data_IF_564341117450
#
_entry.id   IF_564341117450
#
_cell.length_a   1.000
_cell.length_b   1.000
_cell.length_c   1.000
_cell.angle_alpha   90.00
_cell.angle_beta   90.00
_cell.angle_gamma   90.00
#
_symmetry.space_group_name_H-M   'P 1'
#
loop_
_entity.id
_entity.type
_entity.pdbx_description
1 polymer ?
#
# COMPACT_ATOMS: atom_id res chain seq x y z
N UNK A 1 -3.98 5.99 11.45
CA UNK A 1 -4.18 6.37 10.30
C UNK A 1 -5.78 7.07 9.77
N UNK A 2 -6.93 6.99 10.89
CA UNK A 2 -8.39 6.83 10.84
C UNK A 2 -8.68 8.59 9.63
N UNK A 3 -8.36 9.66 10.25
CA UNK A 3 -8.47 10.63 9.50
C UNK A 3 -8.14 10.95 8.38
N UNK A 4 -6.87 10.38 8.25
CA UNK A 4 -6.47 10.87 6.64
C UNK A 4 -6.98 9.60 5.90
N UNK A 5 -7.08 8.65 6.15
CA UNK A 5 -8.40 7.46 5.40
C UNK A 5 -9.53 8.38 4.79
N UNK A 6 -10.18 9.00 6.23
CA UNK A 6 -11.37 9.25 6.20
C UNK A 6 -11.53 10.67 5.00
N UNK A 7 -10.30 11.49 4.80
CA UNK A 7 -9.91 12.49 4.19
C UNK A 7 -9.49 11.73 2.55
N UNK A 8 -9.15 10.82 2.72
CA UNK A 8 -8.28 10.02 1.62
C UNK A 8 -9.63 9.92 0.56
N UNK A 9 -10.82 9.21 0.88
CA UNK A 9 -12.06 8.50 0.50
C UNK A 9 -12.88 9.31 0.64
N UNK A 10 -13.30 10.70 1.40
CA UNK A 10 -14.20 11.33 1.29
C UNK A 10 -14.13 12.72 0.19
N UNK A 11 -12.66 13.18 -0.07
CA UNK A 11 -12.18 14.38 -0.70
C UNK A 11 -11.22 14.08 -1.77
N UNK A 12 -10.04 13.58 -1.59
CA UNK A 12 -8.99 13.10 -2.24
C UNK A 12 -9.49 12.28 -3.57
N UNK A 13 -9.72 11.27 -3.47
CA UNK A 13 -10.22 10.20 -4.33
C UNK A 13 -11.26 10.76 -5.79
N UNK A 14 -12.53 11.30 -4.83
CA UNK A 14 -13.31 12.00 -5.90
C UNK A 14 -12.83 13.23 -7.05
N UNK A 15 -11.92 13.66 -6.07
CA UNK A 15 -10.99 14.88 -6.88
C UNK A 15 -10.31 14.62 -8.10
N UNK A 16 -9.07 13.38 -7.41
CA UNK A 16 -8.91 12.78 -8.22
C UNK A 16 -9.06 11.79 -9.78
N UNK A 17 -10.27 11.07 -9.32
CA UNK A 17 -11.50 10.67 -9.97
C UNK A 17 -11.33 11.63 -11.66
N UNK A 18 -12.17 12.89 -10.86
CA UNK A 18 -12.90 13.54 -11.57
C UNK A 18 -11.62 14.05 -12.29
N UNK A 19 -10.38 14.23 -11.93
CA UNK A 19 -8.91 14.38 -13.12
C UNK A 19 -8.59 13.94 -13.72
N UNK A 20 -8.34 12.45 -13.51
CA UNK A 20 -8.05 11.83 -14.98
C UNK A 20 -9.38 11.25 -15.59
N UNK A 21 -10.84 11.16 -15.51
CA UNK A 21 -11.99 11.24 -15.78
C UNK A 21 -12.06 12.02 -16.87
N UNK A 22 -11.37 13.44 -16.87
CA UNK A 22 -11.40 14.64 -17.87
C UNK A 22 -9.94 14.20 -18.74
N UNK A 23 -8.81 13.58 -18.52
CA UNK A 23 -8.02 13.17 -19.11
C UNK A 23 -8.24 11.84 -20.00
N UNK A 24 -9.55 11.24 -20.01
CA UNK A 24 -9.87 9.91 -20.65
C UNK A 24 -9.50 8.99 -19.22
N UNK A 25 -9.01 9.10 -18.83
CA UNK A 25 -8.59 7.60 -17.78
C UNK A 25 -9.61 7.59 -16.46
N UNK A 26 -9.40 6.07 -16.32
CA UNK A 26 -10.30 5.86 -14.68
C UNK A 26 -9.60 5.91 -13.94
N UNK A 27 -9.47 6.36 -12.20
CA UNK A 27 -9.02 6.16 -11.16
C UNK A 27 -10.51 5.56 -10.12
N UNK A 28 -9.29 4.43 -9.55
CA UNK A 28 -10.14 3.51 -8.36
C UNK A 28 -8.73 3.45 -7.86
N UNK A 29 -9.64 3.95 -5.75
CA UNK A 29 -8.88 3.75 -4.84
C UNK A 29 -9.60 2.54 -4.49
N UNK A 30 -9.00 1.23 -3.94
CA UNK A 30 -9.14 0.19 -2.77
C UNK A 30 -8.44 0.58 -1.61
N UNK A 31 -9.61 0.82 -0.66
CA UNK A 31 -9.09 0.65 0.80
C UNK A 31 -9.26 -0.77 1.45
N UNK A 32 -8.18 -1.47 1.55
CA UNK A 32 -7.93 -2.37 2.28
C UNK A 32 -8.77 -2.72 3.72
N UNK A 33 -8.99 -1.73 4.33
CA UNK A 33 -9.85 -2.17 5.59
C UNK A 33 -11.07 -2.04 5.07
N UNK A 34 -11.58 -1.48 4.05
CA UNK A 34 -13.59 -1.68 4.11
C UNK A 34 -13.73 -2.60 2.86
N UNK A 35 -14.65 -3.55 3.16
CA UNK A 35 -14.74 -4.95 2.49
C UNK A 35 -14.77 -6.33 3.02
N UNK A 36 -13.79 -6.37 4.65
CA UNK A 36 -13.42 -6.68 5.02
C UNK A 36 -14.40 -7.11 6.59
N UNK A 37 -15.63 -7.62 6.57
CA UNK A 37 -16.03 -7.89 7.58
C UNK A 37 -15.40 -8.02 8.76
N UNK A 38 -16.30 -8.36 10.38
CA UNK A 38 -15.41 -8.09 11.25
C UNK A 38 -15.62 -9.62 11.88
N UNK A 39 -15.73 -10.38 11.28
CA UNK A 39 -15.83 -11.90 11.24
C UNK A 39 -14.91 -12.29 10.71
N UNK A 40 -14.66 -11.63 9.66
CA UNK A 40 -13.39 -12.06 8.17
C UNK A 40 -11.96 -11.63 8.94
N UNK A 41 -12.60 -10.22 9.84
CA UNK A 41 -10.89 -9.51 10.14
C UNK A 41 -9.72 -10.39 10.93
N UNK A 42 -10.85 -11.76 11.89
CA UNK A 42 -10.22 -12.38 12.52
C UNK A 42 -9.43 -14.01 11.99
N UNK A 43 -9.81 -14.14 10.33
CA UNK A 43 -9.64 -15.13 9.40
C UNK A 43 -8.39 -14.59 8.66
N UNK A 44 -8.16 -16.24 8.56
CA UNK A 44 -7.10 -16.34 7.30
C UNK A 44 -7.22 -15.90 5.73
N UNK A 45 -8.37 -15.51 5.79
CA UNK A 45 -9.01 -15.36 4.50
C UNK A 45 -8.87 -13.59 4.28
N UNK A 46 -9.02 -12.78 5.12
CA UNK A 46 -8.39 -11.64 5.14
C UNK A 46 -7.08 -11.22 4.93
N UNK A 47 -5.80 -11.88 5.04
CA UNK A 47 -4.36 -11.16 4.86
C UNK A 47 -4.65 -11.95 3.29
N UNK A 48 -5.10 -12.77 2.62
CA UNK A 48 -4.92 -13.35 0.97
C UNK A 48 -6.00 -12.81 0.58
N UNK A 49 -7.20 -12.29 0.80
CA UNK A 49 -7.83 -11.34 -0.09
C UNK A 49 -7.24 -9.73 0.16
N UNK A 50 -6.32 -9.31 1.13
CA UNK A 50 -5.60 -7.92 1.15
C UNK A 50 -4.43 -7.92 0.00
N UNK A 51 -3.91 -8.94 -0.16
CA UNK A 51 -2.69 -9.60 -0.97
C UNK A 51 -3.25 -9.81 -2.17
N UNK A 52 -3.99 -10.45 -2.43
CA UNK A 52 -4.85 -10.40 -4.00
C UNK A 52 -5.07 -9.33 -4.36
N UNK A 53 -6.13 -8.36 -3.44
CA UNK A 53 -6.15 -6.94 -4.41
C UNK A 53 -5.16 -6.02 -4.81
N UNK A 54 -3.91 -6.30 -3.87
CA UNK A 54 -2.62 -5.52 -4.34
C UNK A 54 -2.28 -6.36 -5.68
N UNK A 55 -1.89 -7.43 -5.41
CA UNK A 55 -1.61 -8.25 -6.81
C UNK A 55 -2.56 -7.89 -8.31
N UNK A 56 -3.95 -7.75 -7.89
CA UNK A 56 -4.78 -7.02 -8.57
C UNK A 56 -4.88 -5.82 -9.42
N UNK A 57 -4.48 -4.42 -8.39
CA UNK A 57 -4.49 -2.97 -8.44
C UNK A 57 -3.13 -3.21 -9.48
N UNK A 58 -1.87 -4.29 -9.26
CA UNK A 58 -0.68 -3.84 -10.51
C UNK A 58 -1.04 -4.67 -11.40
N UNK A 59 -1.76 -5.59 -11.40
CA UNK A 59 -2.19 -6.08 -12.89
C UNK A 59 -2.94 -5.28 -13.83
N UNK A 60 -3.81 -4.50 -13.61
CA UNK A 60 -4.96 -3.97 -13.85
C UNK A 60 -4.34 -2.06 -14.38
N UNK A 61 -3.66 -1.88 -13.00
CA UNK A 61 -3.46 -0.60 -13.21
C UNK A 61 -2.21 -0.26 -13.58
N UNK A 62 -2.03 1.13 -14.48
CA UNK A 62 -0.45 2.12 -14.66
C UNK A 62 -0.17 2.44 -12.98
N UNK A 63 1.08 3.35 -13.29
CA UNK A 63 1.12 4.05 -11.98
C UNK A 63 0.80 5.20 -11.61
N UNK A 64 0.74 5.83 -10.41
CA UNK A 64 1.10 4.81 -9.32
C UNK A 64 -0.09 3.81 -9.04
N UNK A 65 0.15 2.67 -8.50
CA UNK A 65 -1.01 2.00 -8.14
C UNK A 65 -0.97 1.21 -6.36
N UNK A 66 0.30 1.73 -5.39
CA UNK A 66 0.51 1.53 -4.33
C UNK A 66 0.28 3.03 -3.19
N UNK A 67 -0.55 2.79 -2.18
CA UNK A 67 -0.55 4.01 -1.35
C UNK A 67 -0.16 3.44 -0.16
N UNK A 68 1.00 3.81 0.23
CA UNK A 68 1.00 3.51 2.15
C UNK A 68 1.06 4.61 3.13
N UNK A 69 -0.11 4.22 3.56
CA UNK A 69 -0.17 5.29 5.02
C UNK A 69 0.45 4.82 6.33
N UNK A 70 1.80 5.54 6.59
CA UNK A 70 1.98 4.78 7.74
C UNK A 70 2.02 5.77 8.97
N UNK A 71 1.65 5.17 10.17
CA UNK A 71 1.83 6.21 11.88
C UNK A 71 3.51 5.63 12.19
N UNK A 72 2.81 5.59 13.67
CA UNK A 72 4.16 5.20 14.43
C UNK A 72 3.53 3.58 15.04
N UNK A 73 2.59 3.20 14.66
CA UNK A 73 2.38 1.61 15.43
C UNK A 73 2.34 0.69 14.03
N UNK A 74 3.01 -0.03 14.58
CA UNK A 74 3.14 -1.68 13.63
C UNK A 74 2.16 -2.17 12.94
N UNK A 75 1.35 -2.21 13.67
CA UNK A 75 -0.27 -3.21 13.15
C UNK A 75 -0.55 -4.35 13.52
N UNK A 76 -1.36 -4.90 13.62
CA UNK A 76 -1.76 -6.47 14.26
C UNK A 76 -0.65 -7.32 13.41
N UNK A 77 -0.71 -8.09 14.17
CA UNK A 77 0.70 -9.00 14.04
C UNK A 77 -0.20 -10.46 13.44
N UNK A 78 -0.82 -10.81 12.53
CA UNK A 78 -1.54 -12.29 12.52
C UNK A 78 -0.67 -13.97 13.51
N UNK A 79 -1.61 -14.52 13.05
CA UNK A 79 -1.18 -15.85 13.94
C UNK A 79 -0.51 -16.26 12.63
N UNK A 80 0.58 -17.17 12.48
CA UNK A 80 1.77 -17.62 11.59
C UNK A 80 0.97 -18.35 10.54
N UNK A 81 0.09 -19.21 10.82
CA UNK A 81 -0.67 -19.78 10.27
C UNK A 81 -1.30 -19.22 9.19
N UNK A 82 -1.87 -17.63 9.62
CA UNK A 82 -2.67 -17.35 8.73
C UNK A 82 -1.93 -16.70 7.27
N UNK A 83 -0.56 -17.16 7.60
CA UNK A 83 0.11 -16.24 5.92
C UNK A 83 0.55 -17.33 4.81
N UNK A 84 0.11 -17.13 4.02
CA UNK A 84 0.61 -18.19 2.90
C UNK A 84 2.04 -18.45 3.12
N UNK A 85 2.38 -19.79 3.46
CA UNK A 85 3.75 -20.28 3.65
C UNK A 85 4.39 -20.30 2.67
N UNK A 86 3.82 -20.95 1.64
CA UNK A 86 4.78 -21.44 0.73
C UNK A 86 5.31 -20.04 -0.74
N UNK A 87 4.83 -18.99 -0.11
CA UNK A 87 4.61 -17.64 -1.06
C UNK A 87 5.89 -16.32 -0.12
N UNK A 88 5.80 -16.62 0.84
CA UNK A 88 6.48 -15.68 1.87
C UNK A 88 7.59 -16.96 2.55
N UNK A 89 7.12 -17.63 2.88
CA UNK A 89 8.93 -18.79 3.84
C UNK A 89 9.94 -17.63 3.52
N UNK A 90 10.51 -17.30 2.16
CA UNK A 90 11.84 -16.73 2.45
C UNK A 90 11.66 -15.19 3.27
N UNK A 91 11.19 -14.97 3.00
CA UNK A 91 10.77 -13.08 3.99
C UNK A 91 10.37 -13.64 5.23
N UNK A 92 9.91 -14.48 5.58
CA UNK A 92 9.54 -15.01 6.88
C UNK A 92 10.63 -15.21 7.87
N UNK A 93 11.53 -15.99 7.25
CA UNK A 93 12.89 -16.86 7.51
C UNK A 93 13.55 -15.45 7.35
N UNK A 94 14.08 -14.45 6.82
CA UNK A 94 14.45 -13.28 6.76
C UNK A 94 14.62 -12.09 7.64
N UNK A 95 12.87 -12.01 8.18
CA UNK A 95 12.94 -10.89 9.06
C UNK A 95 13.23 -11.05 10.95
N UNK A 96 13.11 -12.36 11.11
CA UNK A 96 13.29 -12.75 12.49
C UNK A 96 12.82 -12.47 13.75
N UNK A 97 11.66 -11.47 13.13
CA UNK A 97 10.41 -11.58 14.27
C UNK A 97 8.86 -11.77 13.44
N UNK A 98 8.07 -11.69 14.32
CA UNK A 98 6.80 -11.75 14.10
C UNK A 98 6.10 -10.37 13.15
N UNK A 99 5.53 -11.12 11.60
CA UNK A 99 5.21 -9.92 10.61
C UNK A 99 4.06 -9.26 11.49
N UNK A 100 3.39 -8.45 11.03
CA UNK A 100 2.39 -7.59 10.68
C UNK A 100 1.57 -7.55 9.21
N UNK A 101 0.19 -7.38 9.34
CA UNK A 101 -0.74 -7.14 8.68
C UNK A 101 0.17 -6.34 7.40
N UNK A 102 0.41 -5.25 8.08
CA UNK A 102 0.91 -4.03 7.10
C UNK A 102 1.65 -4.16 6.54
N UNK A 103 3.44 -5.30 7.20
CA UNK A 103 4.28 -5.22 6.19
C UNK A 103 4.23 -6.41 5.66
N UNK A 104 2.76 -7.40 5.53
CA UNK A 104 3.12 -7.90 4.49
C UNK A 104 2.76 -7.60 3.13
N UNK A 105 1.49 -6.65 3.30
CA UNK A 105 1.33 -5.44 2.56
C UNK A 105 2.35 -4.91 1.81
N UNK A 106 2.99 -4.60 2.70
CA UNK A 106 3.65 -3.65 2.18
C UNK A 106 5.26 -4.62 1.21
N UNK A 107 5.41 -5.58 1.85
CA UNK A 107 6.26 -6.58 1.58
C UNK A 107 5.75 -7.04 -0.36
N UNK A 108 4.63 -6.92 -0.13
CA UNK A 108 3.96 -7.20 -1.68
C UNK A 108 3.28 -6.04 -2.26
N UNK A 109 3.13 -5.25 -1.72
CA UNK A 109 2.85 -4.12 -2.92
C UNK A 109 4.44 -3.04 -3.39
N UNK A 110 5.54 -3.73 -2.75
CA UNK A 110 6.67 -2.50 -2.77
C UNK A 110 8.05 -3.47 -2.74
N UNK A 111 7.89 -4.58 -1.91
CA UNK A 111 9.60 -4.99 -1.29
C UNK A 111 9.82 -6.33 -1.92
N UNK A 112 8.65 -6.92 -2.47
CA UNK A 112 8.76 -8.15 -3.37
C UNK A 112 9.59 -8.49 -4.81
N UNK A 113 9.85 -6.90 -5.71
CA UNK A 113 10.62 -6.46 -7.11
C UNK A 113 10.55 -4.94 -6.76
N UNK A 114 11.61 -4.77 -7.12
CA UNK A 114 12.51 -3.58 -7.14
C UNK A 114 11.78 -2.58 -8.20
N UNK A 115 11.18 -3.09 -9.42
CA UNK A 115 10.35 -2.09 -10.25
C UNK A 115 9.05 -1.81 -9.80
N UNK A 116 8.64 -2.67 -8.35
CA UNK A 116 7.68 -1.81 -7.59
C UNK A 116 7.47 0.10 -6.68
N UNK A 117 9.17 -0.09 -7.14
CA UNK A 117 9.10 1.41 -5.99
C UNK A 117 8.93 2.21 -6.95
N UNK A 118 8.64 2.79 -8.51
CA UNK A 118 8.48 3.51 -8.73
C UNK A 118 6.68 4.01 -9.20
N UNK A 119 5.90 2.80 -8.82
CA UNK A 119 4.74 2.75 -8.61
C UNK A 119 4.19 3.12 -7.18
N UNK A 120 4.99 3.07 -6.18
CA UNK A 120 4.47 3.48 -4.47
C UNK A 120 5.16 4.90 -4.32
N UNK A 121 3.80 5.37 -3.48
CA UNK A 121 3.76 6.71 -2.66
C UNK A 121 3.51 6.12 -1.23
N UNK A 122 4.50 6.93 -0.57
CA UNK A 122 4.48 6.62 1.07
C UNK A 122 4.38 8.58 1.74
N UNK A 123 3.10 7.97 2.70
CA UNK A 123 2.58 9.15 3.55
C UNK A 123 3.27 8.52 4.75
N UNK A 124 4.28 8.99 5.43
CA UNK A 124 4.86 9.01 6.91
C UNK A 124 4.71 10.23 7.76
N UNK A 125 3.83 10.20 8.80
CA UNK A 125 3.13 10.47 9.97
C UNK A 125 3.78 10.28 10.81
N UNK A 126 4.25 11.47 12.20
CA UNK A 126 4.86 10.97 12.86
C UNK A 126 4.05 12.35 14.22
N UNK A 127 3.14 11.83 14.99
CA UNK A 127 2.56 12.31 16.29
C UNK A 127 3.53 12.67 17.26
N UNK A 128 3.37 13.92 17.27
CA UNK A 128 4.97 14.33 18.15
C UNK A 128 3.37 14.90 19.76
N UNK A 129 3.86 15.04 20.94
CA UNK A 129 3.43 14.59 22.38
C UNK A 129 1.81 14.26 22.54
N UNK A 130 1.83 12.68 21.84
CA UNK A 130 1.14 11.47 22.10
C UNK A 130 0.45 11.84 23.51
N UNK A 131 -0.64 11.84 24.54
CA UNK A 131 -0.78 12.07 25.72
C UNK A 131 -0.47 10.05 26.30
N UNK A 132 -0.25 10.42 27.48
CA UNK A 132 0.03 8.74 27.74
C UNK A 132 -1.39 7.81 27.55
N UNK A 133 -2.59 8.25 27.84
CA UNK A 133 -4.01 7.29 27.96
C UNK A 133 -3.99 6.94 26.25
N UNK A 134 -3.57 7.89 24.85
CA UNK A 134 -3.80 7.60 23.65
C UNK A 134 -2.03 6.64 22.88
N UNK A 135 -1.21 6.67 23.65
CA UNK A 135 -0.16 6.02 23.37
C UNK A 135 -0.33 4.37 22.74
N UNK A 136 -1.19 3.83 22.76
CA UNK A 136 -1.49 2.43 22.85
C UNK A 136 -2.44 2.32 21.04
N UNK A 137 -2.92 3.28 21.20
CA UNK A 137 -3.96 3.86 19.80
C UNK A 137 -2.73 4.15 18.86
N UNK A 138 -2.00 4.92 19.29
CA UNK A 138 -1.32 5.49 17.89
C UNK A 138 0.24 5.42 18.03
N UNK A 139 0.76 5.19 19.02
CA UNK A 139 2.31 4.64 19.48
C UNK A 139 2.42 2.93 19.10
N UNK A 140 1.55 2.45 20.24
CA UNK A 140 1.61 0.73 20.61
C UNK A 140 2.84 0.92 21.62
N UNK A 141 2.96 -0.11 22.35
CA UNK A 141 3.47 -0.53 23.07
C UNK A 141 4.57 -1.44 22.55
N UNK A 142 4.17 -2.41 21.71
CA UNK A 142 5.36 -2.80 20.93
C UNK A 142 5.61 -3.09 20.12
N UNK A 143 6.77 -3.17 19.43
CA UNK A 143 7.09 -3.05 17.77
C UNK A 143 7.61 -1.70 17.37
N UNK A 144 8.40 -1.15 18.69
CA UNK A 144 8.72 0.43 18.09
C UNK A 144 9.97 0.05 17.29
N UNK A 145 10.91 -0.98 17.38
CA UNK A 145 11.70 -1.02 16.41
C UNK A 145 11.54 -1.69 14.78
N UNK A 146 10.79 -2.35 14.98
CA UNK A 146 10.07 -3.29 13.68
C UNK A 146 9.47 -2.04 13.11
N UNK A 147 8.62 -1.41 13.44
CA UNK A 147 7.93 -0.21 12.43
C UNK A 147 9.48 0.94 12.42
N UNK A 148 10.27 1.47 12.77
CA UNK A 148 11.37 2.07 12.74
C UNK A 148 12.30 1.09 11.44
N UNK A 149 12.13 0.06 11.69
CA UNK A 149 13.10 -0.98 10.53
C UNK A 149 12.64 -0.64 9.12
N UNK A 150 11.09 -1.26 9.36
CA UNK A 150 10.66 -0.97 8.16
C UNK A 150 10.27 0.21 7.13
N UNK A 151 10.14 1.66 8.23
CA UNK A 151 10.29 2.96 7.45
C UNK A 151 11.69 3.15 6.95
N UNK A 152 12.63 2.65 7.17
CA UNK A 152 14.29 2.47 6.73
C UNK A 152 13.96 1.91 5.85
N UNK A 153 13.75 0.65 5.58
CA UNK A 153 13.81 -0.30 4.47
C UNK A 153 13.00 0.09 3.38
N UNK A 154 11.08 0.79 3.53
CA UNK A 154 10.67 1.82 2.71
C UNK A 154 11.81 2.15 1.91
N UNK A 155 12.16 3.11 2.96
CA UNK A 155 12.54 4.84 2.27
C UNK A 155 13.88 4.26 1.70
N UNK A 156 14.81 3.07 1.86
CA UNK A 156 15.69 2.77 0.62
C UNK A 156 15.05 1.92 -0.94
N UNK A 157 13.79 1.73 -0.80
CA UNK A 157 13.49 1.63 -1.71
C UNK A 157 12.81 2.95 -2.86
N UNK A 158 12.01 3.51 -2.48
CA UNK A 158 11.11 4.93 -2.93
C UNK A 158 11.96 5.59 -2.76
N UNK A 159 11.52 6.31 -4.39
CA UNK A 159 12.58 8.12 -4.62
C UNK A 159 11.87 8.86 -3.74
N UNK A 160 13.17 9.91 -2.96
CA UNK A 160 12.10 11.07 -2.22
C UNK A 160 11.22 11.99 -2.66
N UNK A 161 10.68 11.71 -3.76
CA UNK A 161 10.03 12.48 -4.53
C UNK A 161 8.31 12.27 -4.39
N UNK A 162 8.53 10.67 -4.30
CA UNK A 162 7.45 10.11 -3.72
C UNK A 162 7.02 9.48 -2.29
N UNK A 163 7.99 10.49 -1.57
CA UNK A 163 7.22 10.61 0.17
C UNK A 163 6.94 11.70 0.36
N UNK A 164 6.10 11.70 1.42
CA UNK A 164 5.39 12.61 2.30
C UNK A 164 5.78 12.27 4.11
N UNK A 165 6.69 13.32 4.28
CA UNK A 165 6.56 13.16 5.49
C UNK A 165 5.89 14.33 6.30
N UNK A 166 5.34 13.82 7.57
CA UNK A 166 4.29 15.14 7.99
C UNK A 166 5.04 14.50 9.97
N UNK A 167 5.01 15.61 10.09
CA UNK A 167 5.81 15.52 11.99
C UNK A 167 4.57 16.50 12.21
N UNK A 168 4.16 16.50 13.27
CA UNK A 168 2.28 17.36 13.85
C UNK A 168 2.57 16.83 15.59
N UNK A 169 2.06 17.66 15.95
CA UNK A 169 1.27 17.87 17.27
C UNK A 169 0.31 17.09 17.38
N UNK A 170 -0.15 16.01 18.61
CA UNK A 170 -1.16 15.72 19.06
C UNK A 170 -2.44 16.54 19.32
N UNK A 171 -2.24 17.27 19.38
CA UNK A 171 -3.12 18.57 19.81
C UNK A 171 -3.74 19.31 18.03
N UNK A 172 -2.68 18.99 17.32
CA UNK A 172 -2.94 19.54 15.70
C UNK A 172 -3.69 18.53 14.61
N UNK A 173 -3.01 17.31 14.96
CA UNK A 173 -3.42 16.58 13.98
C UNK A 173 -4.43 16.37 13.44
N UNK A 174 -5.50 16.44 14.04
CA UNK A 174 -7.64 16.65 13.71
C UNK A 174 -7.88 17.91 13.06
N UNK A 175 -7.02 18.99 13.54
CA UNK A 175 -7.78 20.47 13.24
C UNK A 175 -7.47 20.95 11.45
N UNK A 176 -8.09 21.68 11.28
CA UNK A 176 -8.89 21.90 9.74
C UNK A 176 -7.43 22.16 9.23
N UNK A 177 -6.41 22.94 9.97
CA UNK A 177 -5.12 23.04 9.00
C UNK A 177 -4.61 21.92 8.25
N UNK A 178 -4.13 20.77 9.49
CA UNK A 178 -3.86 19.74 9.00
C UNK A 178 -4.53 18.83 8.08
N UNK A 179 -6.06 18.99 8.32
CA UNK A 179 -6.46 18.43 6.83
C UNK A 179 -6.70 18.74 5.86
N UNK A 180 -6.51 20.05 5.45
CA UNK A 180 -6.07 21.26 4.25
C UNK A 180 -5.02 20.64 3.88
N UNK A 181 -3.48 20.41 4.79
CA UNK A 181 -2.46 20.44 4.36
C UNK A 181 -2.14 19.16 3.36
N UNK A 182 -2.93 17.91 4.38
CA UNK A 182 -3.06 16.48 3.83
C UNK A 182 -3.75 16.23 2.54
N UNK A 183 -4.95 17.25 2.27
CA UNK A 183 -5.43 17.06 1.41
C UNK A 183 -4.94 17.41 0.11
N UNK A 184 -4.68 18.94 0.15
CA UNK A 184 -3.66 19.61 -0.90
C UNK A 184 -2.62 18.80 -1.80
N UNK A 185 -1.03 18.60 -0.28
CA UNK A 185 -0.30 17.39 -0.68
C UNK A 185 -0.42 16.26 -1.37
N UNK A 186 -1.71 15.68 -1.07
CA UNK A 186 -2.08 14.40 -1.51
C UNK A 186 -2.48 14.53 -3.09
N UNK A 187 -3.87 15.23 -3.14
CA UNK A 187 -4.09 15.59 -4.42
C UNK A 187 -3.02 16.23 -5.31
N UNK A 188 -1.86 17.34 -5.12
CA UNK A 188 -1.33 16.96 -6.11
C UNK A 188 -0.07 16.39 -6.19
N UNK A 189 0.65 15.50 -5.22
CA UNK A 189 1.36 14.75 -5.73
C UNK A 189 0.99 13.39 -6.90
N UNK A 190 -0.65 13.17 -6.23
CA UNK A 190 -1.24 12.13 -6.69
C UNK A 190 -1.49 12.45 -8.54
N UNK A 191 -2.18 13.76 -8.80
CA UNK A 191 -1.76 14.35 -9.85
C UNK A 191 -1.03 14.54 -10.71
N UNK A 192 0.39 14.81 -10.21
CA UNK A 192 1.72 14.98 -10.67
C UNK A 192 2.34 13.16 -11.19
N UNK A 193 1.86 12.65 -10.46
CA UNK A 193 2.20 11.10 -10.84
C UNK A 193 1.64 10.31 -12.06
N UNK A 194 0.18 10.63 -12.02
CA UNK A 194 -0.93 10.53 -13.34
C UNK A 194 -0.47 11.34 -14.13
N UNK A 195 -0.29 12.59 -13.94
CA UNK A 195 0.27 13.12 -15.46
C UNK A 195 1.63 12.81 -15.68
N UNK A 196 2.43 11.99 -14.93
CA UNK A 196 3.46 11.64 -15.78
C UNK A 196 3.37 10.15 -16.32
N UNK A 197 2.75 9.61 -16.12
CA UNK A 197 1.91 8.39 -16.05
C UNK A 197 1.54 8.52 -17.48
N UNK A 198 0.67 9.18 -17.75
CA UNK A 198 0.13 9.34 -19.19
C UNK A 198 0.65 9.94 -19.82
N UNK A 199 2.00 10.85 -19.85
CA UNK A 199 2.64 11.19 -20.84
C UNK A 199 3.80 9.69 -20.82
N UNK A 200 4.28 9.11 -20.63
CA UNK A 200 4.89 7.84 -20.67
C UNK A 200 3.99 7.16 -21.30
N UNK A 201 2.75 7.05 -21.04
CA UNK A 201 2.40 5.96 -21.77
C UNK A 201 1.55 6.33 -23.04
N UNK A 202 1.74 7.78 -23.97
CA UNK A 202 1.25 8.78 -24.98
C UNK A 202 2.23 8.25 -25.66
N UNK A 203 3.96 8.64 -24.68
CA UNK A 203 4.97 8.55 -25.38
C UNK A 203 5.70 6.99 -26.08
N UNK A 204 4.24 5.92 -25.53
CA UNK A 204 4.99 4.80 -25.84
C UNK A 204 4.34 4.14 -27.24
N UNK A 205 4.53 3.57 -28.31
CA UNK A 205 4.03 2.48 -29.19
C UNK A 205 3.06 1.83 -28.72
N UNK A 206 1.75 1.92 -29.33
CA UNK A 206 0.62 1.39 -28.56
C UNK A 206 0.86 -0.60 -28.78
N UNK A 207 1.98 -1.28 -29.83
CA UNK A 207 2.53 -2.24 -29.93
C UNK A 207 3.34 -2.63 -28.13
N UNK A 208 4.16 -1.42 -27.92
CA UNK A 208 4.75 -1.58 -26.56
C UNK A 208 3.55 -1.66 -25.53
N UNK A 209 2.67 -1.43 -25.31
CA UNK A 209 1.62 -1.20 -24.55
C UNK A 209 1.37 -2.74 -24.21
N UNK A 210 0.77 -3.01 -25.45
CA UNK A 210 0.22 -4.32 -25.38
C UNK A 210 1.24 -5.10 -25.03
N UNK A 211 2.28 -5.52 -25.52
CA UNK A 211 3.40 -6.25 -25.07
C UNK A 211 3.60 -6.38 -23.82
N UNK A 212 4.23 -5.17 -22.73
CA UNK A 212 3.78 -5.14 -21.10
C UNK A 212 2.84 -5.49 -20.61
N UNK A 213 1.63 -5.61 -21.19
CA UNK A 213 0.16 -6.29 -20.75
C UNK A 213 0.14 -7.55 -20.66
N UNK A 214 0.87 -8.30 -21.96
CA UNK A 214 0.69 -9.37 -22.11
C UNK A 214 1.94 -10.52 -21.22
N UNK A 215 3.32 -9.56 -21.43
CA UNK A 215 4.23 -9.97 -19.97
C UNK A 215 3.35 -9.96 -18.36
N UNK A 216 3.12 -9.03 -18.11
CA UNK A 216 3.11 -9.12 -17.38
C UNK A 216 1.19 -10.01 -16.45
N UNK A 217 0.44 -9.75 -17.62
CA UNK A 217 -0.71 -11.54 -17.05
C UNK A 217 0.10 -12.92 -17.83
N UNK A 218 1.01 -12.93 -18.39
CA UNK A 218 1.97 -13.97 -18.54
C UNK A 218 2.76 -14.48 -17.32
N UNK A 219 3.68 -13.93 -16.54
CA UNK A 219 4.19 -13.97 -15.57
C UNK A 219 2.82 -14.20 -14.45
N UNK A 220 2.34 -13.45 -13.98
CA UNK A 220 0.87 -13.61 -13.31
C UNK A 220 0.42 -14.92 -13.28
N UNK A 221 0.15 -15.42 -14.76
CA UNK A 221 -0.57 -16.65 -15.12
C UNK A 221 0.10 -18.05 -14.37
N UNK A 222 2.05 -17.91 -14.80
CA UNK A 222 2.82 -18.83 -14.43
C UNK A 222 3.06 -19.07 -13.22
N UNK A 223 3.27 -17.82 -12.33
CA UNK A 223 2.61 -18.13 -10.82
C UNK A 223 1.50 -18.83 -10.48
N UNK A 224 0.49 -18.16 -10.65
CA UNK A 224 -1.26 -19.04 -10.30
C UNK A 224 -1.11 -20.79 -10.95
N UNK A 225 -0.54 -20.83 -12.25
CA UNK A 225 -0.22 -22.39 -12.74
C UNK A 225 0.71 -22.94 -11.66
N UNK A 226 1.63 -22.59 -11.17
CA UNK A 226 2.68 -23.47 -10.36
C UNK A 226 2.17 -23.90 -8.84
N UNK A 227 0.98 -23.12 -8.66
CA UNK A 227 0.52 -23.36 -7.38
C UNK A 227 -0.64 -24.58 -8.01
N UNK A 228 -1.32 -24.61 -8.72
CA UNK A 228 -2.41 -25.40 -9.34
C UNK A 228 -1.89 -26.79 -9.44
N UNK A 229 -0.81 -26.61 -10.19
CA UNK A 229 -0.22 -27.89 -10.75
C UNK A 229 0.84 -28.68 -9.58
N UNK A 230 1.29 -27.97 -8.47
CA UNK A 230 1.88 -28.74 -6.90
C UNK A 230 0.39 -29.33 -6.67
N UNK A 231 -0.55 -28.15 -6.43
CA UNK A 231 -1.51 -29.07 -5.55
C UNK A 231 -2.58 -30.14 -6.15
N UNK A 232 -2.35 -30.51 -7.65
CA UNK A 232 -3.08 -31.85 -8.24
C UNK A 232 -1.92 -32.77 -7.92
N UNK A 233 -0.45 -32.70 -7.82
CA UNK A 233 0.35 -33.91 -7.71
C UNK A 233 0.35 -34.33 -6.20
N UNK A 234 -0.11 -33.63 -5.30
CA UNK A 234 -0.77 -33.71 -3.84
C UNK A 234 -1.97 -34.64 -3.28
N UNK A 235 -2.66 -34.49 -4.63
CA UNK A 235 -4.13 -35.21 -4.40
C UNK A 235 -4.30 -36.46 -5.03
#
# INVERSE_FOLDING_TARGET
>A
MGVERTLLQSRIVPDVKEYCLSKGWQFECIDLRWGVSQEAQESKKTIEICLNEIRHCRLISPKPNFLILLGQRYGWVPDASYIPKTEYDDMLHSVGHSISATELEIYEGLLSQDYLASNTILYDRVLENVPDDKIEDFIGNKATEEIKDLKKKIRSFISEENIIEEKISFDTYSSEVYQNKFISQMISMLKSLVNKEIKECIEMDDYKIEQIFQEDILAANNKSNHSDIISRIES
#
